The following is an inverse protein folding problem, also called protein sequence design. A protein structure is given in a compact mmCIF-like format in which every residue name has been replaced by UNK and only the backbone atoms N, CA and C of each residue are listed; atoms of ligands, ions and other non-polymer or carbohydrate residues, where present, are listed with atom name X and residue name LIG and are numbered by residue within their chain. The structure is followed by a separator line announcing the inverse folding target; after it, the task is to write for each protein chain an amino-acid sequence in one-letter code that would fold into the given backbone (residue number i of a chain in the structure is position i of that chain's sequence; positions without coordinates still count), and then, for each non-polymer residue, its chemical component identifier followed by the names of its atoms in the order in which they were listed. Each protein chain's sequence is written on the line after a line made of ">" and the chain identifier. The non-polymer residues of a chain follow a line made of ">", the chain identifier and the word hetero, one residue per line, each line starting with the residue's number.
data_IF_023111351959
#
_entry.id   IF_023111351959
#
_cell.length_a   1.000
_cell.length_b   1.000
_cell.length_c   1.000
_cell.angle_alpha   90.00
_cell.angle_beta   90.00
_cell.angle_gamma   90.00
#
_symmetry.space_group_name_H-M   'P 1'
#
loop_
_entity.id
_entity.type
_entity.pdbx_description
1 polymer ?
#
# COMPACT_ATOMS: atom_id res chain seq x y z
N UNK A 1 -38.10 -20.27 29.13
CA UNK A 1 -38.33 -20.51 27.74
C UNK A 1 -36.82 -19.53 27.30
N UNK A 2 -35.83 -21.05 27.56
CA UNK A 2 -34.57 -20.29 27.33
C UNK A 2 -34.38 -20.34 25.60
N UNK A 3 -33.86 -19.19 24.93
CA UNK A 3 -33.96 -19.32 23.56
C UNK A 3 -33.22 -20.15 23.00
N UNK A 4 -33.40 -21.27 22.20
CA UNK A 4 -33.11 -22.41 21.24
C UNK A 4 -31.99 -21.79 20.37
N UNK A 5 -31.05 -21.84 21.08
CA UNK A 5 -29.61 -21.26 20.04
C UNK A 5 -28.62 -21.85 19.22
N UNK A 6 -29.41 -23.44 18.87
CA UNK A 6 -28.70 -23.70 17.84
C UNK A 6 -29.30 -24.96 16.56
N UNK A 7 -29.38 -23.27 15.71
CA UNK A 7 -30.23 -23.41 14.54
C UNK A 7 -29.89 -24.94 13.63
N UNK A 8 -28.44 -25.15 13.95
CA UNK A 8 -27.73 -26.07 12.63
C UNK A 8 -27.39 -27.01 13.02
N UNK A 9 -27.26 -28.17 12.56
CA UNK A 9 -25.96 -29.39 13.05
C UNK A 9 -24.96 -28.70 12.95
N UNK A 10 -23.50 -29.88 13.65
CA UNK A 10 -22.24 -29.26 13.76
C UNK A 10 -21.85 -29.19 12.17
N UNK A 11 -21.97 -30.05 11.46
CA UNK A 11 -21.62 -30.56 10.17
C UNK A 11 -21.74 -29.21 9.31
N UNK A 12 -23.52 -28.69 9.14
CA UNK A 12 -24.25 -27.62 8.19
C UNK A 12 -23.42 -26.74 8.79
N UNK A 13 -22.99 -26.09 10.31
CA UNK A 13 -22.09 -25.08 10.52
C UNK A 13 -20.92 -24.70 10.14
N UNK A 14 -20.14 -25.67 10.07
CA UNK A 14 -18.80 -25.73 9.54
C UNK A 14 -18.93 -26.17 8.25
N UNK A 15 -19.72 -25.84 7.29
CA UNK A 15 -20.28 -25.85 5.87
C UNK A 15 -20.02 -24.71 5.57
N UNK A 16 -20.82 -24.13 6.15
CA UNK A 16 -21.23 -22.63 6.39
C UNK A 16 -20.22 -21.35 6.44
N UNK A 17 -19.73 -22.01 7.35
CA UNK A 17 -18.37 -21.50 7.79
C UNK A 17 -17.51 -21.39 6.49
N UNK A 18 -17.08 -22.48 5.90
CA UNK A 18 -16.46 -22.82 5.07
C UNK A 18 -16.67 -22.07 3.70
N UNK A 19 -17.85 -22.44 3.60
CA UNK A 19 -18.52 -21.45 2.37
C UNK A 19 -18.20 -20.18 2.43
N UNK A 20 -18.54 -19.46 3.78
CA UNK A 20 -18.47 -17.79 4.08
C UNK A 20 -16.89 -17.41 3.72
N UNK A 21 -15.89 -18.38 4.49
CA UNK A 21 -14.25 -17.75 4.45
C UNK A 21 -14.19 -18.00 3.14
N UNK A 22 -14.39 -19.21 2.15
CA UNK A 22 -13.97 -19.00 0.73
C UNK A 22 -14.44 -17.55 0.27
N UNK A 23 -15.70 -17.15 0.33
CA UNK A 23 -15.99 -16.09 -0.43
C UNK A 23 -15.27 -14.49 0.23
N UNK A 24 -14.84 -14.55 1.29
CA UNK A 24 -14.00 -13.77 1.79
C UNK A 24 -12.67 -14.08 1.44
N UNK A 25 -12.06 -15.22 1.01
CA UNK A 25 -10.57 -15.15 -0.03
C UNK A 25 -10.53 -14.62 -1.10
N UNK A 26 -12.27 -14.84 -1.98
CA UNK A 26 -12.04 -14.39 -3.50
C UNK A 26 -12.26 -13.57 -3.37
N UNK A 27 -12.91 -12.01 -1.89
CA UNK A 27 -13.02 -10.96 -2.30
C UNK A 27 -11.34 -10.17 -2.15
N UNK A 28 -10.90 -10.72 -1.09
CA UNK A 28 -9.51 -10.30 -0.93
C UNK A 28 -8.53 -10.49 -1.92
N UNK A 29 -8.58 -11.59 -3.00
CA UNK A 29 -7.89 -12.19 -3.89
C UNK A 29 -8.35 -11.16 -5.08
N UNK A 30 -9.29 -11.00 -5.21
CA UNK A 30 -9.94 -9.93 -6.21
C UNK A 30 -9.51 -8.45 -6.26
N UNK A 31 -8.86 -8.07 -4.74
CA UNK A 31 -8.57 -7.07 -4.63
C UNK A 31 -6.83 -7.11 -4.30
N UNK A 32 -6.62 -8.10 -4.97
CA UNK A 32 -5.26 -8.05 -4.89
C UNK A 32 -4.37 -8.22 -3.39
N UNK A 33 -4.91 -8.96 -2.63
CA UNK A 33 -4.63 -8.77 -1.02
C UNK A 33 -4.82 -10.45 -0.63
N UNK A 34 -3.52 -10.87 0.16
CA UNK A 34 -3.44 -12.21 0.15
C UNK A 34 -3.01 -12.38 1.97
N UNK A 35 -3.38 -13.11 2.37
CA UNK A 35 -3.20 -13.48 4.07
C UNK A 35 -2.21 -14.49 4.25
N UNK A 36 -1.23 -14.14 5.08
CA UNK A 36 -0.61 -15.26 5.74
C UNK A 36 -0.29 -14.84 7.30
N UNK A 37 0.48 -15.91 8.37
CA UNK A 37 0.60 -16.15 9.39
C UNK A 37 1.77 -16.69 9.84
N UNK A 38 2.18 -15.98 11.00
CA UNK A 38 3.83 -16.43 11.39
C UNK A 38 3.10 -17.01 13.10
N UNK A 39 3.86 -18.07 13.42
CA UNK A 39 3.85 -18.69 14.63
C UNK A 39 4.87 -18.43 15.30
N UNK A 40 4.96 -17.54 16.29
CA UNK A 40 5.75 -16.99 16.87
C UNK A 40 6.69 -18.21 17.56
N UNK A 41 6.04 -18.83 18.37
CA UNK A 41 6.89 -20.02 18.83
C UNK A 41 7.96 -20.76 17.99
N UNK A 42 7.34 -21.49 16.87
CA UNK A 42 8.20 -22.17 16.00
C UNK A 42 8.32 -21.51 14.66
N UNK A 43 8.24 -20.33 14.63
CA UNK A 43 9.27 -19.53 13.87
C UNK A 43 8.86 -20.13 11.92
N UNK A 44 7.47 -20.26 12.45
CA UNK A 44 6.31 -20.89 10.81
C UNK A 44 5.92 -19.94 10.29
N UNK A 45 5.65 -19.84 8.72
CA UNK A 45 5.13 -19.24 8.13
C UNK A 45 4.03 -19.89 7.60
N UNK A 46 2.20 -19.84 7.18
CA UNK A 46 1.63 -20.11 7.02
C UNK A 46 0.67 -19.30 5.96
N UNK A 47 0.30 -19.90 4.43
CA UNK A 47 0.21 -18.71 3.40
C UNK A 47 -1.59 -19.09 2.93
N UNK A 48 -2.26 -17.98 2.58
CA UNK A 48 -3.31 -18.49 1.80
C UNK A 48 -3.08 -19.07 0.59
N UNK A 49 -3.61 -20.37 0.11
CA UNK A 49 -3.10 -21.18 -1.31
C UNK A 49 -2.92 -20.48 -2.53
N UNK A 50 -3.55 -19.24 -2.53
CA UNK A 50 -3.33 -18.40 -3.56
C UNK A 50 -2.37 -16.97 -3.39
N UNK A 51 -1.95 -17.05 -2.47
CA UNK A 51 -1.00 -16.06 -2.02
C UNK A 51 -0.21 -15.75 -2.96
N UNK A 52 0.86 -16.97 -3.78
CA UNK A 52 1.62 -15.91 -4.67
C UNK A 52 0.94 -15.37 -5.90
N UNK A 53 -0.11 -16.15 -6.58
CA UNK A 53 -0.72 -15.57 -7.53
C UNK A 53 -1.47 -14.62 -7.01
N UNK A 54 -2.03 -14.06 -6.21
CA UNK A 54 -3.04 -12.90 -5.56
C UNK A 54 -2.10 -12.16 -5.61
N UNK A 55 -0.54 -11.97 -5.50
CA UNK A 55 -0.01 -10.91 -5.43
C UNK A 55 1.09 -10.59 -6.79
N UNK A 56 0.83 -11.65 -7.57
CA UNK A 56 1.75 -11.70 -9.11
C UNK A 56 3.01 -12.14 -8.79
N UNK A 57 3.45 -12.35 -7.66
CA UNK A 57 4.66 -13.11 -7.14
C UNK A 57 4.60 -14.71 -8.41
N UNK A 58 6.09 -14.84 -8.59
CA UNK A 58 6.10 -15.74 -9.32
C UNK A 58 6.40 -17.53 -8.39
N UNK A 59 5.49 -18.21 -8.79
CA UNK A 59 5.24 -19.60 -7.99
C UNK A 59 6.52 -20.53 -8.90
N UNK A 60 7.96 -20.36 -7.70
CA UNK A 60 8.84 -20.37 -8.10
C UNK A 60 8.93 -22.32 -7.13
N UNK A 61 7.85 -22.91 -6.88
CA UNK A 61 7.98 -24.13 -6.62
C UNK A 61 8.90 -24.14 -5.03
N UNK A 62 8.98 -23.03 -3.90
CA UNK A 62 9.41 -22.76 -3.17
C UNK A 62 8.38 -23.22 -2.24
N UNK A 63 8.80 -24.42 -1.52
CA UNK A 63 8.21 -24.75 -0.34
C UNK A 63 8.69 -23.48 1.05
N UNK A 64 7.70 -22.25 0.92
CA UNK A 64 7.89 -21.67 2.32
C UNK A 64 8.06 -22.38 3.54
N UNK A 65 9.13 -22.33 4.02
CA UNK A 65 9.00 -22.81 5.80
C UNK A 65 9.29 -22.12 6.67
N UNK A 66 9.62 -20.75 6.47
CA UNK A 66 9.95 -19.55 7.65
C UNK A 66 10.35 -18.22 6.71
N UNK A 67 9.94 -17.07 7.25
CA UNK A 67 10.42 -15.68 7.09
C UNK A 67 11.58 -15.48 6.15
N UNK A 68 12.57 -16.17 5.67
CA UNK A 68 13.74 -16.48 5.44
C UNK A 68 13.72 -16.38 3.94
N UNK A 69 12.49 -17.63 3.54
CA UNK A 69 12.25 -17.88 2.46
C UNK A 69 11.84 -16.55 1.45
N UNK A 70 10.68 -15.67 2.08
CA UNK A 70 10.28 -14.66 1.45
C UNK A 70 11.33 -13.26 0.78
N UNK A 71 12.57 -13.35 1.43
CA UNK A 71 13.74 -12.55 0.92
C UNK A 71 14.26 -12.95 -0.57
N UNK A 72 14.12 -13.95 -0.84
CA UNK A 72 14.14 -14.92 -2.25
C UNK A 72 14.15 -13.96 -2.92
N UNK A 73 12.68 -13.18 -2.93
CA UNK A 73 11.63 -12.60 -4.56
C UNK A 73 11.71 -11.01 -3.87
N UNK A 74 12.59 -10.22 -2.44
CA UNK A 74 12.83 -9.34 -1.98
C UNK A 74 13.96 -8.87 -2.72
N UNK A 75 13.67 -7.25 -2.98
CA UNK A 75 15.20 -6.77 -3.31
C UNK A 75 15.93 -6.94 -2.53
N UNK A 76 17.32 -6.75 -2.57
CA UNK A 76 18.40 -6.72 -1.57
C UNK A 76 18.11 -5.82 -0.88
N UNK A 77 18.17 -4.39 -1.21
CA UNK A 77 18.30 -3.22 -0.81
C UNK A 77 16.90 -2.97 0.57
N UNK A 78 16.14 -3.92 0.36
CA UNK A 78 14.69 -3.48 1.22
C UNK A 78 14.79 -4.80 2.48
N UNK A 79 15.72 -5.50 2.15
CA UNK A 79 15.39 -7.07 3.36
C UNK A 79 15.50 -6.04 4.48
N UNK A 80 16.73 -5.46 4.77
CA UNK A 80 17.13 -4.83 5.77
C UNK A 80 16.47 -4.23 6.82
N UNK A 81 15.63 -3.10 5.84
CA UNK A 81 14.48 -2.40 6.45
C UNK A 81 13.11 -3.45 6.56
N UNK A 82 13.08 -4.03 5.90
CA UNK A 82 11.94 -5.23 6.37
C UNK A 82 12.26 -6.07 7.73
N UNK A 83 13.76 -7.12 7.60
CA UNK A 83 13.50 -7.28 8.58
C UNK A 83 13.42 -6.79 10.18
N UNK A 84 13.81 -5.32 10.03
CA UNK A 84 13.99 -4.44 11.22
C UNK A 84 12.78 -4.76 11.74
N UNK A 85 11.66 -3.72 10.44
CA UNK A 85 10.37 -3.92 10.93
C UNK A 85 9.97 -4.82 11.36
N UNK A 86 9.63 -6.12 11.07
CA UNK A 86 9.22 -7.43 11.57
C UNK A 86 9.97 -7.51 12.65
N UNK A 87 11.24 -7.40 13.09
CA UNK A 87 11.82 -7.94 14.55
C UNK A 87 10.65 -7.29 15.79
N UNK A 88 10.63 -5.40 15.58
CA UNK A 88 9.89 -4.40 16.21
C UNK A 88 8.56 -4.98 16.44
N UNK A 89 7.85 -5.61 15.36
CA UNK A 89 6.30 -6.22 15.61
C UNK A 89 6.82 -7.44 17.13
N UNK A 90 7.68 -8.56 16.80
CA UNK A 90 7.57 -9.76 16.98
C UNK A 90 7.66 -9.12 18.55
N UNK A 91 8.41 -7.86 19.11
CA UNK A 91 9.04 -7.55 20.30
C UNK A 91 7.87 -6.86 20.88
N UNK A 92 7.34 -6.64 20.02
CA UNK A 92 5.44 -5.99 20.59
C UNK A 92 6.02 -4.39 21.33
N UNK A 93 6.80 -4.28 20.21
CA UNK A 93 6.78 -2.62 20.72
C UNK A 93 5.85 -1.65 19.53
N UNK A 94 4.82 -1.85 18.35
CA UNK A 94 4.14 -1.69 17.96
C UNK A 94 2.97 -2.78 17.77
N UNK A 95 1.47 -2.18 17.73
CA UNK A 95 0.62 -3.27 17.42
C UNK A 95 -0.39 -3.60 16.54
N UNK A 96 0.26 -2.44 15.73
CA UNK A 96 0.22 -2.24 13.94
C UNK A 96 1.33 -1.80 13.35
N UNK A 97 1.85 -2.90 12.24
CA UNK A 97 2.92 -2.20 11.73
C UNK A 97 2.49 -2.36 10.23
N UNK A 98 3.22 -1.32 8.91
CA UNK A 98 3.47 -1.63 7.85
C UNK A 98 4.51 -1.53 6.99
N UNK A 99 4.96 -2.34 5.99
CA UNK A 99 5.83 -1.96 5.36
C UNK A 99 5.69 -2.46 4.04
N UNK A 100 6.52 -1.25 3.07
CA UNK A 100 6.34 -1.66 1.85
C UNK A 100 8.26 -1.98 1.34
N UNK A 101 8.18 -3.21 0.24
CA UNK A 101 9.14 -4.03 -0.03
C UNK A 101 8.72 -4.04 -1.58
N UNK A 102 10.17 -3.84 -2.45
CA UNK A 102 9.98 -4.41 -3.67
C UNK A 102 10.33 -5.50 -4.08
N UNK A 103 9.46 -6.65 -4.51
CA UNK A 103 9.56 -7.90 -5.30
C UNK A 103 9.93 -8.12 -6.57
N UNK A 104 10.52 -9.12 -6.97
CA UNK A 104 10.55 -9.75 -8.37
C UNK A 104 9.26 -10.29 -8.68
N UNK A 105 8.65 -10.30 -10.05
CA UNK A 105 7.09 -10.14 -10.16
C UNK A 105 7.56 -11.75 -10.86
N UNK A 106 6.42 -12.45 -11.62
CA UNK A 106 6.76 -14.06 -12.76
C UNK A 106 7.16 -13.45 -13.55
N UNK A 107 7.58 -12.21 -13.96
CA UNK A 107 8.03 -12.33 -15.13
C UNK A 107 9.03 -10.92 -15.22
N UNK A 108 9.72 -11.02 -14.40
CA UNK A 108 10.78 -10.25 -13.53
C UNK A 108 10.72 -8.85 -13.46
N UNK A 109 9.43 -8.58 -13.53
CA UNK A 109 9.08 -7.24 -13.08
C UNK A 109 9.13 -6.94 -12.05
N UNK A 110 9.17 -5.32 -11.13
CA UNK A 110 9.15 -5.13 -10.30
C UNK A 110 7.89 -4.82 -9.52
N UNK A 111 7.43 -5.49 -8.75
CA UNK A 111 6.23 -5.68 -7.83
C UNK A 111 6.60 -4.97 -6.21
N UNK A 112 5.90 -3.83 -5.86
CA UNK A 112 5.11 -3.24 -5.06
C UNK A 112 4.35 -4.09 -3.86
N UNK A 113 4.99 -4.49 -3.04
CA UNK A 113 3.95 -5.26 -1.81
C UNK A 113 4.29 -4.17 -0.47
N UNK A 114 3.09 -4.42 0.14
CA UNK A 114 2.55 -3.79 1.32
C UNK A 114 2.22 -4.54 2.45
N UNK A 115 3.09 -5.21 3.43
CA UNK A 115 2.24 -5.55 4.60
C UNK A 115 1.91 -5.34 5.74
N UNK A 116 0.98 -5.45 6.17
CA UNK A 116 0.30 -5.07 7.40
C UNK A 116 0.26 -6.43 8.67
N UNK A 117 0.48 -6.01 9.60
CA UNK A 117 0.97 -6.78 10.39
C UNK A 117 0.06 -6.89 11.83
N UNK A 118 -0.76 -7.71 11.75
CA UNK A 118 -1.49 -7.18 13.33
C UNK A 118 -1.17 -8.95 13.88
N UNK A 119 -0.71 -8.77 15.44
CA UNK A 119 -0.58 -9.30 16.29
C UNK A 119 -1.69 -9.97 17.04
N UNK A 120 -2.00 -11.21 17.12
CA UNK A 120 -3.07 -11.74 18.05
C UNK A 120 -2.46 -12.64 18.86
N UNK A 121 -3.46 -12.82 19.55
CA UNK A 121 -3.31 -14.02 20.48
C UNK A 121 -3.75 -15.59 20.11
N UNK A 122 -3.58 -16.85 20.40
CA UNK A 122 -3.88 -17.61 19.68
C UNK A 122 -5.24 -18.59 21.03
N UNK A 123 -4.50 -18.03 21.66
CA UNK A 123 -4.98 -18.58 23.26
C UNK A 123 -5.87 -18.02 24.08
N UNK A 124 -6.56 -17.18 25.06
CA UNK A 124 -7.55 -16.45 25.69
C UNK A 124 -6.36 -15.95 26.73
N UNK A 125 -5.17 -16.49 27.68
CA UNK A 125 -4.10 -16.34 28.41
C UNK A 125 -3.03 -16.46 28.07
N UNK A 126 -2.19 -14.99 27.56
CA UNK A 126 -0.79 -14.80 27.22
C UNK A 126 0.08 -14.21 26.49
N UNK A 127 1.08 -14.28 26.34
CA UNK A 127 1.19 -13.60 25.09
C UNK A 127 1.15 -13.57 23.54
N UNK A 128 0.92 -12.44 22.87
CA UNK A 128 0.54 -13.11 21.81
C UNK A 128 1.45 -14.58 21.11
N UNK A 129 1.02 -15.34 20.16
CA UNK A 129 1.87 -16.14 19.66
C UNK A 129 1.63 -16.65 18.41
N UNK A 130 0.93 -15.69 18.26
CA UNK A 130 1.04 -15.60 16.28
C UNK A 130 0.85 -14.23 15.88
N UNK A 131 1.37 -13.73 14.79
CA UNK A 131 1.15 -13.03 14.09
C UNK A 131 0.21 -13.21 12.61
N UNK A 132 -1.19 -12.44 12.14
CA UNK A 132 -1.26 -12.53 11.06
C UNK A 132 -1.14 -11.43 10.28
N UNK A 133 -0.94 -11.76 9.31
CA UNK A 133 -0.26 -10.35 8.26
C UNK A 133 -1.17 -10.50 7.14
N UNK A 134 -1.75 -9.03 6.46
CA UNK A 134 -1.90 -9.21 5.23
C UNK A 134 -1.09 -8.67 4.08
N UNK A 135 -1.38 -9.12 2.78
CA UNK A 135 0.01 -8.18 1.91
C UNK A 135 -0.96 -7.77 0.93
N UNK A 136 -0.69 -6.50 0.65
CA UNK A 136 -1.31 -5.93 -0.60
C UNK A 136 -0.44 -5.53 -1.67
N UNK A 137 -0.68 -5.97 -3.40
CA UNK A 137 -0.13 -5.00 -4.54
C UNK A 137 -0.62 -4.47 -4.51
N UNK A 138 0.42 -3.46 -4.27
CA UNK A 138 0.30 -1.67 -4.42
C UNK A 138 1.21 -0.73 -5.79
N UNK A 139 1.24 -1.81 -6.74
CA UNK A 139 2.40 -1.99 -7.84
C UNK A 139 1.40 -0.58 -8.26
N UNK A 140 0.05 -0.43 -8.76
CA UNK A 140 -0.20 0.42 -9.69
C UNK A 140 -0.70 1.84 -9.22
N UNK A 141 -0.73 1.65 -7.35
CA UNK A 141 -0.59 3.12 -6.62
C UNK A 141 1.09 3.71 -6.63
N UNK A 142 1.72 2.51 -6.35
CA UNK A 142 3.29 3.45 -6.63
C UNK A 142 3.41 3.99 -7.79
N UNK A 143 2.95 3.04 -8.89
CA UNK A 143 3.41 3.91 -10.15
C UNK A 143 2.57 5.18 -10.83
N UNK A 144 1.53 5.25 -10.21
CA UNK A 144 0.71 6.48 -10.15
C UNK A 144 1.19 7.76 -9.35
N UNK A 145 1.74 7.89 -8.15
CA UNK A 145 2.05 8.44 -7.64
C UNK A 145 3.74 8.91 -7.54
N UNK A 146 4.39 7.56 -8.25
CA UNK A 146 5.82 8.05 -9.18
C UNK A 146 5.40 8.77 -10.52
N UNK A 147 4.49 8.68 -11.36
CA UNK A 147 4.18 9.12 -12.22
C UNK A 147 3.61 10.80 -11.86
N UNK A 148 3.01 11.02 -11.56
CA UNK A 148 2.31 12.69 -10.29
C UNK A 148 3.46 13.13 -10.25
N UNK A 149 4.21 12.48 -9.30
CA UNK A 149 5.52 13.26 -8.76
C UNK A 149 7.13 14.05 -9.98
N UNK A 150 6.62 12.50 -10.83
CA UNK A 150 7.73 12.79 -11.82
C UNK A 150 6.82 14.27 -12.85
N UNK A 151 5.54 14.24 -12.85
CA UNK A 151 4.89 15.24 -13.66
C UNK A 151 4.92 16.49 -13.15
N UNK A 152 5.07 16.97 -12.27
CA UNK A 152 5.31 17.87 -10.91
C UNK A 152 6.69 18.93 -10.93
N UNK A 153 7.39 17.44 -10.51
CA UNK A 153 9.23 18.11 -11.23
C UNK A 153 9.78 18.42 -12.17
N UNK A 154 8.73 17.71 -13.32
CA UNK A 154 8.70 18.29 -14.48
C UNK A 154 8.10 19.98 -15.12
N UNK A 155 7.06 19.60 -14.33
CA UNK A 155 6.25 20.99 -14.57
C UNK A 155 7.17 22.34 -13.91
N UNK A 156 7.61 22.01 -12.67
CA UNK A 156 8.40 22.71 -12.39
C UNK A 156 9.49 23.01 -12.87
N UNK A 157 10.55 22.32 -13.40
CA UNK A 157 11.70 22.77 -14.29
C UNK A 157 11.24 23.77 -15.59
N UNK A 158 10.05 23.38 -16.06
CA UNK A 158 9.83 24.33 -17.12
C UNK A 158 9.05 25.94 -16.85
N UNK A 159 8.62 25.56 -15.56
CA UNK A 159 8.46 27.38 -14.86
C UNK A 159 9.89 28.13 -14.25
N UNK A 160 10.29 26.79 -13.75
CA UNK A 160 11.88 27.23 -13.67
C UNK A 160 12.90 28.15 -14.77
N UNK A 161 12.48 27.48 -15.61
CA UNK A 161 13.41 27.85 -16.83
C UNK A 161 13.12 28.96 -17.83
N UNK A 162 11.69 29.37 -17.36
CA UNK A 162 10.86 30.48 -17.67
C UNK A 162 11.50 31.75 -17.36
N UNK A 163 12.08 32.69 -18.39
CA UNK A 163 12.61 33.87 -17.85
C UNK A 163 11.80 34.90 -17.44
N UNK A 164 10.20 35.35 -17.34
CA UNK A 164 9.61 36.21 -16.71
C UNK A 164 8.12 35.13 -16.18
N UNK A 165 7.53 35.88 -16.16
CA UNK A 165 5.99 34.86 -15.72
C UNK A 165 5.20 34.67 -16.58
N UNK A 166 4.03 33.83 -16.84
CA UNK A 166 2.68 33.34 -17.05
C UNK A 166 1.22 33.84 -16.65
N UNK A 167 1.13 34.51 -17.03
CA UNK A 167 -0.28 34.97 -16.73
C UNK A 167 -1.51 33.67 -17.46
N UNK A 168 -2.11 33.08 -16.57
CA UNK A 168 -3.79 31.65 -16.57
C UNK A 168 -4.46 32.68 -16.69
N UNK A 169 -5.41 32.61 -17.68
CA UNK A 169 -6.88 33.67 -18.06
C UNK A 169 -8.03 32.20 -17.74
N UNK A 170 -9.03 32.68 -17.31
CA UNK A 170 -10.51 32.19 -18.02
C UNK A 170 -10.91 32.62 -19.32
N UNK A 171 -12.18 31.98 -19.66
CA UNK A 171 -12.62 31.84 -20.74
C UNK A 171 -13.20 33.54 -21.07
N UNK A 172 -13.24 34.26 -19.59
CA UNK A 172 -14.11 35.80 -19.74
C UNK A 172 -12.59 36.81 -19.56
N UNK A 173 -11.53 36.53 -19.15
CA UNK A 173 -10.15 36.87 -19.53
C UNK A 173 -10.12 37.26 -18.17
N UNK A 174 -10.10 36.90 -17.04
CA UNK A 174 -10.02 36.82 -15.62
C UNK A 174 -8.75 35.92 -15.14
N UNK A 175 -7.61 36.26 -14.67
CA UNK A 175 -6.43 35.73 -14.09
C UNK A 175 -7.18 34.91 -13.26
N UNK A 176 -6.80 33.37 -13.29
CA UNK A 176 -6.66 32.33 -12.50
C UNK A 176 -5.61 32.07 -12.08
N UNK A 177 -4.68 32.11 -12.60
CA UNK A 177 -3.35 31.82 -11.88
C UNK A 177 -2.06 32.37 -12.24
N UNK A 178 -1.36 32.63 -12.01
CA UNK A 178 0.01 33.01 -12.12
C UNK A 178 1.42 32.53 -12.23
N UNK A 179 2.09 32.24 -12.96
CA UNK A 179 3.42 30.93 -12.93
C UNK A 179 4.51 32.12 -13.17
N UNK A 180 5.55 31.73 -12.30
CA UNK A 180 6.32 32.68 -12.37
C UNK A 180 7.90 31.81 -11.64
N UNK A 181 9.29 32.20 -12.27
CA UNK A 181 10.19 31.92 -11.52
C UNK A 181 10.86 32.16 -10.48
N UNK A 182 11.53 31.52 -9.73
CA UNK A 182 11.94 32.02 -8.04
C UNK A 182 13.03 32.94 -8.33
N UNK A 183 12.26 34.76 -8.17
CA UNK A 183 12.68 35.65 -7.49
C UNK A 183 12.75 36.32 -8.56
N UNK A 184 11.26 36.27 -9.47
CA UNK A 184 10.40 37.37 -10.36
C UNK A 184 9.80 38.30 -8.88
N UNK A 185 10.20 39.49 -9.51
CA UNK A 185 9.72 40.27 -8.67
C UNK A 185 8.06 41.24 -9.53
N UNK A 186 7.17 41.15 -9.29
CA UNK A 186 5.72 41.21 -9.82
C UNK A 186 5.56 43.01 -8.82
N UNK A 187 5.25 43.98 -9.85
CA UNK A 187 4.41 44.79 -9.04
C UNK A 187 3.27 44.55 -8.15
N UNK A 188 2.54 44.00 -8.46
CA UNK A 188 1.36 43.37 -7.51
C UNK A 188 1.67 41.82 -6.84
N UNK A 189 1.08 41.74 -5.68
CA UNK A 189 1.40 40.68 -5.27
C UNK A 189 0.54 39.52 -6.12
N UNK A 190 0.71 37.94 -5.79
CA UNK A 190 -0.09 37.47 -6.74
C UNK A 190 -1.45 37.15 -6.50
N UNK A 191 -1.95 36.94 -4.83
CA UNK A 191 -3.17 37.22 -4.58
C UNK A 191 -4.05 38.86 -5.42
N UNK A 192 -3.43 39.84 -5.27
CA UNK A 192 -4.11 40.30 -5.75
C UNK A 192 -4.82 40.39 -7.02
N UNK A 193 -3.61 39.76 -8.10
CA UNK A 193 -3.84 39.96 -9.21
C UNK A 193 -4.92 38.75 -9.94
N UNK A 194 -4.55 37.31 -8.93
CA UNK A 194 -6.04 36.62 -9.08
C UNK A 194 -7.48 37.65 -8.71
N UNK A 195 -8.44 36.87 -10.04
CA UNK A 195 -8.89 37.58 -10.08
C UNK A 195 -9.44 39.02 -10.74
N UNK A 196 -8.43 39.34 -11.60
CA UNK A 196 -8.27 40.95 -11.66
C UNK A 196 -8.91 40.51 -13.29
N UNK A 197 -9.16 41.69 -14.04
CA UNK A 197 -9.21 41.71 -15.36
C UNK A 197 -8.38 41.47 -16.18
N UNK A 198 -7.77 40.62 -16.92
CA UNK A 198 -6.19 40.38 -17.55
C UNK A 198 -6.54 42.43 -18.72
N UNK A 199 -7.44 42.50 -19.00
CA UNK A 199 -7.73 43.60 -19.79
C UNK A 199 -7.51 45.05 -19.21
N UNK A 200 -6.86 45.06 -17.78
CA UNK A 200 -7.16 45.99 -17.13
C UNK A 200 -6.06 46.37 -16.47
N UNK A 201 -4.68 45.08 -16.31
CA UNK A 201 -3.68 45.43 -16.28
C UNK A 201 -2.56 46.03 -17.52
N UNK A 202 -2.77 47.27 -17.16
CA UNK A 202 -1.44 48.25 -18.07
C UNK A 202 -0.81 48.99 -16.91
#
# INVERSE_FOLDING_TARGET
>A
MEPDTNLYSPNENNEIIRENSQKILSVLAAHQIALWEYDIPTGKCSFTDDYFRTLGLKEAGVVFKDINDFYHFAYPEDINAYQTAFAKMLASESKASQIQVRCVGEHGEVIWLEDHFLSYKGNEEGDPDKLLAYTVNVTSQCEKEQHIKHLEEHNRKIIEALPEFIFIFDENFFITDVLMAPGTILLHPVEVLKGADGRSIY
#
